data_IF_534852658031
#
_entry.id   IF_534852658031
#
_cell.length_a   1.000
_cell.length_b   1.000
_cell.length_c   1.000
_cell.angle_alpha   90.00
_cell.angle_beta   90.00
_cell.angle_gamma   90.00
#
_symmetry.space_group_name_H-M   'P 1'
#
loop_
_entity.id
_entity.type
_entity.pdbx_description
1 polymer ?
#
# COMPACT_ATOMS: atom_id res chain seq x y z
N UNK A 1 13.68 11.60 10.31
CA UNK A 1 12.37 10.87 8.84
C UNK A 1 13.85 10.15 7.94
N UNK A 2 14.48 11.16 7.51
CA UNK A 2 15.63 10.12 6.45
C UNK A 2 16.05 9.05 6.77
N UNK A 3 16.90 9.23 7.90
CA UNK A 3 17.57 7.66 8.13
C UNK A 3 16.18 6.33 9.06
N UNK A 4 15.45 7.08 9.33
CA UNK A 4 14.08 6.02 9.78
C UNK A 4 13.67 5.03 8.41
N UNK A 5 13.77 6.17 7.39
CA UNK A 5 13.02 5.74 5.64
C UNK A 5 13.85 4.88 5.09
N UNK A 6 15.46 5.07 5.30
CA UNK A 6 16.25 4.15 4.74
C UNK A 6 16.49 2.63 5.69
N UNK A 7 16.59 3.00 7.11
CA UNK A 7 16.27 1.43 7.44
C UNK A 7 15.40 0.62 7.15
N UNK A 8 13.87 1.04 7.09
CA UNK A 8 12.75 0.59 6.80
C UNK A 8 13.01 0.08 5.25
N UNK A 9 13.16 0.65 4.35
CA UNK A 9 13.55 0.54 3.42
C UNK A 9 14.47 -0.57 3.27
N UNK A 10 15.50 -0.80 3.66
CA UNK A 10 16.41 -1.67 3.99
C UNK A 10 15.97 -2.97 4.44
N UNK A 11 14.95 -2.99 5.76
CA UNK A 11 14.60 -4.17 5.94
C UNK A 11 13.61 -4.52 4.89
N UNK A 12 12.80 -4.32 3.98
CA UNK A 12 11.46 -4.55 3.30
C UNK A 12 12.45 -4.92 2.18
N UNK A 13 13.74 -4.11 1.42
CA UNK A 13 14.52 -5.17 0.35
C UNK A 13 15.10 -6.49 0.86
N UNK A 14 15.43 -6.73 2.16
CA UNK A 14 16.06 -7.55 2.94
C UNK A 14 14.89 -8.53 2.85
N UNK A 15 14.06 -8.26 3.07
CA UNK A 15 12.60 -9.12 3.27
C UNK A 15 12.37 -9.95 2.20
N UNK A 16 12.15 -8.95 1.10
CA UNK A 16 11.74 -9.34 -0.14
C UNK A 16 12.70 -10.16 -1.01
N UNK A 17 14.15 -9.92 -0.91
CA UNK A 17 14.92 -11.07 -1.50
C UNK A 17 14.93 -12.28 -0.52
N UNK A 18 14.75 -12.22 0.54
CA UNK A 18 14.74 -13.49 1.26
C UNK A 18 13.62 -14.07 0.46
N UNK A 19 12.44 -13.79 0.70
CA UNK A 19 10.93 -14.65 0.06
C UNK A 19 11.08 -15.00 -1.30
N UNK A 20 12.21 -14.30 -2.20
CA UNK A 20 12.28 -14.61 -3.52
C UNK A 20 13.24 -15.83 -3.57
N UNK A 21 14.12 -15.48 -2.35
CA UNK A 21 15.10 -17.05 -2.70
C UNK A 21 14.36 -17.96 -2.08
N UNK A 22 13.53 -17.99 -0.85
CA UNK A 22 13.28 -18.88 -0.56
C UNK A 22 12.14 -19.83 -1.01
N UNK A 23 10.87 -19.17 -1.82
CA UNK A 23 9.70 -19.48 -2.55
C UNK A 23 10.12 -19.63 -3.81
N UNK A 24 11.15 -18.91 -4.76
CA UNK A 24 11.08 -18.67 -5.84
C UNK A 24 10.27 -17.99 -6.78
N UNK A 25 9.82 -18.12 -7.95
CA UNK A 25 8.88 -17.01 -8.36
C UNK A 25 7.55 -17.99 -8.76
N UNK A 26 7.06 -18.87 -7.75
CA UNK A 26 6.02 -18.80 -7.46
C UNK A 26 5.06 -18.37 -6.48
N UNK A 27 5.94 -17.06 -5.66
CA UNK A 27 5.62 -16.63 -4.13
C UNK A 27 3.79 -16.12 -4.87
N UNK A 28 2.96 -16.56 -3.81
CA UNK A 28 1.51 -15.78 -4.26
C UNK A 28 2.19 -14.55 -4.10
N UNK A 29 0.89 -13.33 -4.21
CA UNK A 29 0.63 -11.88 -3.22
C UNK A 29 0.42 -11.66 -1.96
N UNK A 30 0.13 -12.89 -0.95
CA UNK A 30 0.16 -13.14 0.05
C UNK A 30 1.15 -14.35 0.57
N UNK A 31 2.18 -13.72 1.03
CA UNK A 31 3.30 -14.65 1.28
C UNK A 31 2.60 -15.53 2.54
N UNK A 32 1.64 -15.55 3.46
CA UNK A 32 1.10 -16.43 4.08
C UNK A 32 0.55 -17.85 3.77
N UNK A 33 -0.22 -17.29 2.46
CA UNK A 33 -0.56 -18.78 1.84
C UNK A 33 0.91 -19.56 0.99
N UNK A 34 1.70 -19.33 1.08
CA UNK A 34 2.49 -19.99 0.24
C UNK A 34 3.08 -20.80 1.40
N UNK A 35 3.28 -20.70 2.92
CA UNK A 35 3.59 -21.55 3.73
C UNK A 35 3.09 -22.97 3.78
N UNK A 36 3.91 -23.71 3.59
CA UNK A 36 3.46 -25.39 3.91
C UNK A 36 2.52 -25.50 5.47
N UNK A 37 1.46 -26.09 5.12
CA UNK A 37 0.66 -26.04 6.53
C UNK A 37 1.13 -26.82 8.10
N UNK A 38 2.03 -26.30 8.17
CA UNK A 38 2.95 -26.64 9.68
C UNK A 38 2.59 -25.64 10.92
N UNK A 39 2.71 -25.80 11.78
CA UNK A 39 2.47 -25.06 13.26
C UNK A 39 3.07 -23.52 13.30
N UNK A 40 4.44 -23.72 12.49
CA UNK A 40 4.95 -22.05 12.29
C UNK A 40 4.44 -21.11 10.88
N UNK A 41 3.91 -21.97 10.15
CA UNK A 41 2.53 -21.41 9.30
C UNK A 41 1.35 -20.49 10.29
N UNK A 42 0.76 -21.12 11.09
CA UNK A 42 0.03 -20.42 12.04
C UNK A 42 0.37 -19.75 13.33
N UNK A 43 1.45 -19.58 13.51
CA UNK A 43 2.04 -18.90 14.03
C UNK A 43 2.60 -17.77 13.56
N UNK A 44 2.59 -17.96 12.50
CA UNK A 44 3.28 -16.38 11.28
C UNK A 44 2.06 -15.98 10.72
N UNK A 45 1.02 -16.66 11.04
CA UNK A 45 -0.19 -15.87 10.72
C UNK A 45 -1.54 -15.37 11.61
N UNK A 46 -0.94 -15.79 12.98
CA UNK A 46 -1.92 -15.42 14.39
C UNK A 46 -0.52 -14.06 14.68
N UNK A 47 0.69 -13.80 13.96
CA UNK A 47 1.73 -12.85 14.50
C UNK A 47 1.60 -12.10 13.28
N UNK A 48 1.06 -11.91 12.48
CA UNK A 48 0.81 -10.61 11.37
C UNK A 48 -1.01 -10.17 12.28
N UNK A 49 -1.64 -11.04 12.57
CA UNK A 49 -3.00 -10.46 12.61
C UNK A 49 -2.61 -9.67 14.49
N UNK A 50 -2.07 -10.24 14.83
CA UNK A 50 -1.87 -9.09 16.26
C UNK A 50 -0.95 -7.96 15.31
N UNK A 51 -0.12 -7.72 14.47
CA UNK A 51 0.32 -7.11 14.29
C UNK A 51 -0.32 -5.91 13.47
N UNK A 52 -1.34 -6.35 12.80
CA UNK A 52 -2.62 -5.36 11.99
C UNK A 52 -4.08 -4.95 13.07
N UNK A 53 -3.60 -5.71 14.36
CA UNK A 53 -4.97 -5.03 15.53
C UNK A 53 -3.76 -4.21 15.74
N UNK A 54 -2.08 -4.24 16.80
CA UNK A 54 -1.63 -3.07 16.89
C UNK A 54 -1.81 -1.70 15.98
N UNK A 55 -1.58 -2.15 14.46
CA UNK A 55 -1.20 -0.86 13.82
C UNK A 55 -2.52 0.10 12.84
N UNK A 56 -3.46 -1.30 13.38
CA UNK A 56 -4.85 -0.42 12.84
C UNK A 56 -5.38 1.40 13.46
N UNK A 57 -5.13 0.87 14.91
CA UNK A 57 -5.56 1.92 15.56
C UNK A 57 -4.54 3.36 15.30
N UNK A 58 -3.25 2.73 15.35
CA UNK A 58 -2.52 4.14 15.10
C UNK A 58 -2.51 4.88 13.76
N UNK A 59 -3.13 3.87 12.73
CA UNK A 59 -2.90 4.64 11.68
C UNK A 59 -4.26 4.98 11.74
N UNK A 60 -5.52 4.76 11.95
CA UNK A 60 -6.93 4.93 12.27
C UNK A 60 -6.79 6.47 12.94
N UNK A 61 -6.03 6.70 13.83
CA UNK A 61 -6.06 8.32 14.77
C UNK A 61 -5.48 9.22 14.18
N UNK A 62 -4.70 9.14 12.98
CA UNK A 62 -4.13 9.77 12.36
C UNK A 62 -4.55 10.47 11.24
N UNK A 63 -5.77 9.56 10.58
CA UNK A 63 -6.31 10.08 9.61
C UNK A 63 -7.44 10.30 10.19
N UNK A 64 -8.01 10.28 11.32
CA UNK A 64 -9.36 11.25 11.90
C UNK A 64 -8.58 12.41 12.23
N UNK A 65 -7.24 12.68 12.68
CA UNK A 65 -6.80 13.97 13.39
C UNK A 65 -7.05 15.57 12.53
N UNK A 66 -7.58 15.25 11.15
CA UNK A 66 -7.44 16.64 10.70
C UNK A 66 -9.11 16.72 10.65
N UNK A 67 -9.56 16.18 11.00
CA UNK A 67 -11.64 15.89 10.36
C UNK A 67 -11.55 16.65 12.37
N UNK A 68 -10.62 16.07 13.62
CA UNK A 68 -10.82 16.41 14.51
C UNK A 68 -10.46 18.42 14.58
N UNK A 69 -9.31 18.65 14.02
CA UNK A 69 -8.99 19.94 14.14
C UNK A 69 -9.54 20.98 12.98
N UNK A 70 -10.58 20.57 12.45
CA UNK A 70 -11.22 21.09 11.67
C UNK A 70 -12.68 21.87 12.36
N UNK A 71 -12.16 23.29 12.73
CA UNK A 71 -12.89 24.13 13.18
C UNK A 71 -14.76 24.27 13.06
N UNK A 72 -15.39 23.31 13.01
CA UNK A 72 -16.63 23.79 13.36
C UNK A 72 -17.03 24.98 13.98
N UNK A 73 -16.40 25.31 14.96
CA UNK A 73 -17.08 27.01 15.49
C UNK A 73 -17.44 27.64 14.64
N UNK A 74 -16.74 28.09 13.30
CA UNK A 74 -17.09 28.44 12.47
C UNK A 74 -18.64 28.88 12.12
N UNK A 75 -19.11 27.56 12.19
CA UNK A 75 -20.76 27.18 11.58
C UNK A 75 -21.73 26.97 12.68
N UNK A 76 -21.11 26.86 13.88
CA UNK A 76 -22.22 26.70 15.28
C UNK A 76 -22.73 28.31 15.82
N UNK A 77 -23.98 28.52 15.76
CA UNK A 77 -24.17 29.43 17.01
C UNK A 77 -24.30 29.25 18.31
N UNK A 78 -24.17 27.93 18.92
CA UNK A 78 -24.49 27.30 19.99
C UNK A 78 -23.25 26.87 20.12
N UNK A 79 -22.11 26.86 21.33
CA UNK A 79 -21.00 25.95 21.89
C UNK A 79 -21.13 24.52 22.05
N UNK A 80 -22.06 24.30 22.96
CA UNK A 80 -22.53 23.11 23.89
C UNK A 80 -23.13 22.40 22.45
N UNK A 81 -23.74 22.82 21.38
CA UNK A 81 -24.00 21.41 20.13
C UNK A 81 -22.64 21.21 19.18
N UNK A 82 -22.25 22.29 19.26
CA UNK A 82 -21.10 22.03 18.22
C UNK A 82 -20.06 20.84 18.64
N UNK A 83 -19.64 20.37 19.81
CA UNK A 83 -19.00 19.55 20.79
C UNK A 83 -19.67 18.17 20.26
N UNK A 84 -21.20 17.77 20.66
CA UNK A 84 -22.12 16.84 20.71
C UNK A 84 -22.07 16.58 18.98
N UNK A 85 -22.14 17.30 18.41
CA UNK A 85 -22.51 17.14 16.65
C UNK A 85 -20.51 16.73 16.03
N UNK A 86 -19.85 17.24 16.42
CA UNK A 86 -18.14 17.21 16.35
C UNK A 86 -18.25 15.11 16.67
N UNK A 87 -18.23 14.89 17.96
CA UNK A 87 -18.50 13.86 18.25
C UNK A 87 -18.49 12.90 17.61
N UNK A 88 -20.35 12.97 17.29
CA UNK A 88 -21.27 12.13 16.13
C UNK A 88 -20.55 12.03 14.61
N UNK A 89 -20.11 12.98 14.27
CA UNK A 89 -19.28 12.78 13.01
C UNK A 89 -18.06 12.15 13.03
N UNK A 90 -17.45 12.27 14.07
CA UNK A 90 -15.90 11.84 13.86
C UNK A 90 -16.15 10.06 14.28
N UNK A 91 -17.10 9.92 15.12
CA UNK A 91 -17.57 8.39 15.32
C UNK A 91 -18.54 7.71 13.89
N UNK A 92 -19.29 8.70 13.08
CA UNK A 92 -19.75 8.32 12.12
C UNK A 92 -18.82 8.24 10.92
N UNK A 93 -17.28 8.77 10.27
CA UNK A 93 -16.46 9.07 9.56
C UNK A 93 -15.61 7.31 9.77
N UNK A 94 -15.81 7.28 11.55
CA UNK A 94 -14.97 6.27 11.85
C UNK A 94 -15.60 4.69 11.29
N UNK A 95 -16.76 4.96 11.71
CA UNK A 95 -17.70 3.67 11.49
C UNK A 95 -17.78 3.37 9.84
N UNK A 96 -17.86 4.43 9.36
CA UNK A 96 -17.93 4.24 7.34
C UNK A 96 -16.34 3.49 7.44
N UNK A 97 -15.38 3.91 7.83
CA UNK A 97 -14.23 3.58 7.38
C UNK A 97 -14.04 2.14 7.93
N UNK A 98 -14.20 1.27 9.01
CA UNK A 98 -14.56 0.05 9.60
C UNK A 98 -14.69 -0.22 8.36
N UNK A 99 -16.62 -0.05 7.84
CA UNK A 99 -17.27 -0.34 7.13
C UNK A 99 -17.15 -0.68 5.45
N UNK A 100 -16.13 0.26 5.13
CA UNK A 100 -15.29 0.16 4.08
C UNK A 100 -14.41 -0.86 3.74
N UNK A 101 -13.85 -1.10 5.24
CA UNK A 101 -12.50 -1.94 5.21
C UNK A 101 -13.04 -3.04 4.90
N UNK A 102 -14.11 -3.87 5.65
CA UNK A 102 -14.78 -5.32 6.14
C UNK A 102 -15.48 -5.14 4.88
N UNK A 103 -15.61 -4.30 3.85
CA UNK A 103 -16.47 -4.67 2.70
C UNK A 103 -15.16 -4.81 1.71
N UNK A 104 -14.36 -4.00 1.83
CA UNK A 104 -12.94 -4.42 0.89
C UNK A 104 -12.18 -5.72 1.24
N UNK A 105 -12.39 -5.99 2.33
CA UNK A 105 -11.39 -7.12 2.55
C UNK A 105 -12.68 -8.25 1.91
N UNK A 106 -13.73 -8.19 2.03
CA UNK A 106 -14.70 -9.42 1.45
C UNK A 106 -14.91 -9.63 0.01
N UNK A 107 -14.49 -8.28 -0.58
CA UNK A 107 -14.40 -8.68 -2.31
C UNK A 107 -13.17 -8.26 -2.92
N UNK A 108 -11.95 -8.26 -2.08
CA UNK A 108 -10.41 -7.99 -2.52
C UNK A 108 -9.86 -9.19 -2.25
N UNK A 109 -9.54 -10.20 -3.03
CA UNK A 109 -8.67 -11.41 -2.44
C UNK A 109 -7.15 -11.39 -3.06
N UNK A 110 -7.05 -10.33 -3.58
CA UNK A 110 -5.58 -9.97 -4.08
C UNK A 110 -4.98 -9.02 -3.23
N UNK A 111 -4.16 -9.29 -1.96
CA UNK A 111 -3.32 -8.29 -1.48
C UNK A 111 -2.99 -6.90 -2.15
N UNK A 112 -1.70 -7.90 -3.13
CA UNK A 112 -0.60 -7.21 -4.21
C UNK A 112 -1.15 -6.04 -4.64
N UNK A 113 -2.56 -6.13 -5.08
CA UNK A 113 -2.99 -5.17 -6.01
C UNK A 113 -3.39 -3.72 -5.00
N UNK A 114 -4.27 -4.02 -4.28
CA UNK A 114 -4.83 -2.91 -2.98
C UNK A 114 -3.45 -2.07 -2.92
N UNK A 115 -2.25 -3.25 -2.22
CA UNK A 115 -1.01 -2.43 -2.15
C UNK A 115 -0.30 -1.68 -3.24
N UNK A 116 -0.70 -1.84 -4.35
CA UNK A 116 0.08 -1.07 -5.47
C UNK A 116 -0.80 -0.04 -5.24
N UNK A 117 -2.27 -0.06 -5.80
CA UNK A 117 -3.08 1.15 -5.60
C UNK A 117 -2.62 2.29 -4.23
N UNK A 118 -2.52 1.74 -3.53
CA UNK A 118 -2.44 2.89 -2.04
C UNK A 118 -0.30 3.18 -2.27
N UNK A 119 0.43 2.46 -2.83
CA UNK A 119 1.29 3.15 -3.01
C UNK A 119 1.50 4.19 -3.97
N UNK A 120 0.79 3.64 -5.43
CA UNK A 120 0.95 4.71 -6.16
C UNK A 120 0.01 6.01 -5.86
N UNK A 121 -1.01 6.09 -5.10
CA UNK A 121 -2.09 7.09 -5.03
C UNK A 121 -1.12 7.95 -2.93
N UNK A 122 -0.42 7.33 -2.63
CA UNK A 122 0.56 7.42 -1.75
C UNK A 122 1.68 8.79 -2.07
N UNK A 123 2.22 8.21 -3.26
CA UNK A 123 3.14 8.46 -4.11
C UNK A 123 2.91 9.60 -4.77
N UNK A 124 1.92 9.52 -5.19
CA UNK A 124 1.13 11.11 -6.20
C UNK A 124 0.82 12.13 -5.16
N UNK A 125 0.37 11.87 -3.99
CA UNK A 125 -0.22 12.85 -3.48
C UNK A 125 0.85 13.53 -2.29
N UNK A 126 1.39 12.39 -1.67
CA UNK A 126 2.28 13.18 -0.39
C UNK A 126 3.81 13.28 -1.09
N UNK A 127 4.48 12.42 -1.52
CA UNK A 127 5.34 12.99 -2.79
C UNK A 127 5.31 13.89 -3.92
N UNK A 128 4.42 13.62 -4.35
CA UNK A 128 4.34 14.85 -5.49
C UNK A 128 4.01 16.15 -5.82
N UNK A 129 2.51 16.24 -5.33
CA UNK A 129 1.39 16.87 -5.24
C UNK A 129 1.68 18.20 -3.96
N UNK A 130 1.35 17.26 -2.68
CA UNK A 130 1.62 18.38 -2.07
C UNK A 130 2.83 19.28 -1.52
N UNK A 131 4.39 18.72 -1.58
CA UNK A 131 5.32 19.68 -1.20
C UNK A 131 5.48 19.90 -2.53
N UNK A 132 5.12 20.05 -4.03
CA UNK A 132 4.99 20.47 -5.32
C UNK A 132 4.10 21.80 -4.90
N UNK A 133 2.88 21.52 -4.84
CA UNK A 133 1.70 22.78 -4.46
C UNK A 133 2.29 23.85 -3.31
N UNK A 134 2.67 23.26 -2.13
CA UNK A 134 2.94 23.72 -1.24
C UNK A 134 4.62 24.63 -1.72
N UNK A 135 5.26 24.20 -2.49
CA UNK A 135 6.40 24.80 -2.64
C UNK A 135 6.27 25.43 -3.64
N UNK A 136 5.36 25.99 -4.54
CA UNK A 136 4.99 26.56 -5.75
C UNK A 136 4.12 27.69 -5.32
N UNK A 137 3.16 27.62 -4.15
CA UNK A 137 2.00 28.60 -3.60
C UNK A 137 2.28 29.26 -2.28
N UNK A 138 3.01 28.65 -1.22
CA UNK A 138 3.91 28.85 -0.43
C UNK A 138 4.98 29.60 -0.29
N UNK A 139 6.23 29.19 -1.09
CA UNK A 139 7.17 29.73 -1.10
C UNK A 139 7.28 30.88 -2.56
N UNK A 140 6.98 32.28 -2.32
CA UNK A 140 6.98 33.09 -3.07
C UNK A 140 8.81 33.29 -3.66
N UNK A 141 9.23 32.11 -3.99
CA UNK A 141 10.65 32.11 -4.59
C UNK A 141 10.47 32.61 -6.11
N UNK A 142 11.47 34.15 -6.18
CA UNK A 142 11.19 34.43 -7.63
C UNK A 142 12.12 33.28 -8.91
N UNK A 143 13.12 32.61 -7.75
CA UNK A 143 14.03 31.89 -8.70
C UNK A 143 13.67 31.02 -9.82
N UNK A 144 13.27 31.14 -11.40
CA UNK A 144 13.22 30.11 -12.34
C UNK A 144 13.60 28.71 -11.81
N UNK A 145 14.35 28.54 -10.99
CA UNK A 145 15.56 27.22 -10.94
C UNK A 145 14.44 26.43 -9.89
N UNK A 146 13.58 26.76 -9.16
CA UNK A 146 13.30 26.42 -7.61
C UNK A 146 11.93 26.27 -8.29
N UNK A 147 10.92 26.59 -9.30
CA UNK A 147 9.45 26.81 -9.78
C UNK A 147 9.85 25.64 -10.62
N UNK A 148 11.04 25.43 -11.78
CA UNK A 148 11.17 24.12 -12.49
C UNK A 148 11.20 23.34 -11.57
N UNK A 149 11.71 23.09 -10.26
CA UNK A 149 12.27 21.50 -10.04
C UNK A 149 11.08 21.21 -9.21
N UNK A 150 10.20 22.14 -8.42
CA UNK A 150 9.28 21.60 -7.99
C UNK A 150 7.70 21.35 -9.23
N UNK A 151 7.90 21.67 -10.46
CA UNK A 151 6.82 21.55 -11.30
C UNK A 151 7.70 20.02 -12.09
N UNK A 152 8.81 19.62 -12.31
CA UNK A 152 9.53 18.55 -11.95
C UNK A 152 9.40 17.37 -11.60
N UNK A 153 9.16 18.03 -9.99
CA UNK A 153 8.81 16.95 -8.92
C UNK A 153 7.29 16.29 -9.77
N UNK A 154 6.31 17.29 -9.39
CA UNK A 154 4.96 16.40 -9.82
C UNK A 154 4.64 16.32 -11.50
N UNK A 155 5.56 16.62 -11.47
CA UNK A 155 5.24 15.69 -13.53
C UNK A 155 6.01 14.27 -13.52
N UNK A 156 6.85 14.57 -12.95
CA UNK A 156 7.79 12.90 -12.57
C UNK A 156 7.17 12.13 -11.60
N UNK A 157 6.16 12.67 -10.68
CA UNK A 157 5.56 11.64 -9.70
C UNK A 157 4.68 11.78 -10.17
N UNK A 158 3.64 12.51 -10.91
CA UNK A 158 2.20 11.60 -11.58
C UNK A 158 2.80 10.93 -12.67
N UNK A 159 3.76 10.76 -13.44
CA UNK A 159 4.37 9.48 -14.26
C UNK A 159 4.60 8.67 -13.64
N UNK A 160 5.38 8.80 -12.76
CA UNK A 160 5.49 7.35 -11.93
C UNK A 160 3.98 6.72 -11.05
N UNK A 161 3.21 7.26 -10.53
CA UNK A 161 2.23 6.97 -9.78
C UNK A 161 1.21 6.58 -11.32
N UNK A 162 1.38 7.11 -12.66
CA UNK A 162 0.59 6.49 -13.60
C UNK A 162 1.06 5.00 -14.26
N UNK A 163 2.53 4.86 -13.88
CA UNK A 163 3.14 3.95 -14.38
C UNK A 163 2.93 2.46 -13.32
N UNK A 164 2.83 2.75 -12.23
CA UNK A 164 2.38 1.65 -10.84
C UNK A 164 1.14 1.68 -11.03
N UNK A 165 0.16 2.36 -11.79
CA UNK A 165 -1.75 1.67 -12.00
C UNK A 165 -1.45 1.32 -12.96
N UNK A 166 -0.27 1.83 -14.34
CA UNK A 166 -0.21 0.11 -16.30
C UNK A 166 0.28 -0.67 -15.04
N UNK A 167 1.18 -1.03 -14.39
CA UNK A 167 2.07 -1.80 -13.98
C UNK A 167 1.16 -2.72 -12.78
N UNK A 168 0.58 -3.03 -12.77
CA UNK A 168 -0.34 -3.31 -11.66
C UNK A 168 -0.02 -4.87 -11.67
N UNK A 169 -0.08 -5.83 -12.84
CA UNK A 169 0.31 -6.91 -13.15
C UNK A 169 2.08 -7.27 -13.29
N UNK A 170 2.71 -7.36 -11.87
CA UNK A 170 3.98 -7.74 -11.38
C UNK A 170 3.56 -9.25 -11.73
N UNK A 171 3.72 -9.80 -13.19
CA UNK A 171 3.62 -11.72 -13.20
C UNK A 171 5.33 -11.77 -13.00
N UNK A 172 5.79 -12.74 -12.30
CA UNK A 172 7.24 -13.50 -12.19
C UNK A 172 7.13 -14.38 -13.15
N UNK A 173 6.18 -14.66 -13.33
CA UNK A 173 5.89 -16.09 -14.85
C UNK A 173 6.37 -15.46 -16.44
N UNK A 174 6.50 -14.04 -16.38
CA UNK A 174 7.14 -13.20 -17.53
C UNK A 174 8.96 -13.32 -17.22
N UNK A 175 9.10 -13.23 -16.30
CA UNK A 175 10.32 -13.74 -16.13
C UNK A 175 11.31 -15.00 -16.38
N UNK A 176 10.48 -15.87 -15.66
CA UNK A 176 10.41 -17.44 -15.53
C UNK A 176 11.54 -17.70 -17.29
N UNK A 177 11.47 -17.25 -18.45
CA UNK A 177 12.82 -17.56 -19.28
C UNK A 177 13.53 -17.43 -20.20
N UNK A 178 14.20 -16.22 -19.44
CA UNK A 178 15.80 -15.35 -19.53
C UNK A 178 16.27 -14.82 -18.30
N UNK A 179 15.55 -14.45 -17.42
CA UNK A 179 16.04 -13.10 -16.33
C UNK A 179 17.03 -13.81 -14.85
N UNK A 180 16.70 -15.76 -14.46
CA UNK A 180 17.10 -15.97 -13.03
C UNK A 180 18.31 -16.16 -13.65
N UNK A 181 19.72 -15.90 -12.66
CA UNK A 181 20.94 -16.03 -12.61
C UNK A 181 21.34 -16.89 -12.15
N UNK A 182 20.60 -17.98 -11.20
CA UNK A 182 20.32 -18.93 -9.98
C UNK A 182 20.52 -20.04 -11.39
N UNK A 183 21.86 -20.96 -11.28
CA UNK A 183 21.62 -22.44 -11.74
C UNK A 183 20.28 -23.10 -11.24
N UNK A 184 20.08 -23.77 -12.00
CA UNK A 184 18.82 -25.00 -12.22
C UNK A 184 19.61 -25.90 -11.40
N UNK A 185 19.52 -26.49 -10.25
CA UNK A 185 19.70 -26.99 -9.44
C UNK A 185 19.02 -28.68 -10.18
N UNK A 186 20.13 -29.15 -10.39
CA UNK A 186 19.55 -30.74 -11.10
C UNK A 186 19.08 -31.48 -10.62
N UNK A 187 18.90 -31.54 -9.27
CA UNK A 187 18.05 -32.40 -8.40
C UNK A 187 16.70 -31.97 -8.26
N UNK A 188 16.01 -31.05 -9.47
CA UNK A 188 14.83 -30.96 -8.93
C UNK A 188 13.75 -31.52 -8.23
N UNK A 189 13.17 -31.25 -7.25
CA UNK A 189 12.21 -31.21 -6.76
C UNK A 189 11.64 -30.91 -7.45
N UNK A 190 10.55 -31.64 -8.18
CA UNK A 190 9.20 -30.47 -8.99
C UNK A 190 8.47 -29.67 -7.71
N UNK A 191 8.88 -28.72 -7.53
CA UNK A 191 7.84 -27.73 -6.74
C UNK A 191 6.54 -27.61 -8.27
N UNK A 192 5.82 -28.74 -7.79
CA UNK A 192 4.65 -28.24 -8.96
C UNK A 192 4.07 -26.96 -8.22
N UNK A 193 3.98 -25.95 -8.90
CA UNK A 193 3.41 -24.75 -8.79
C UNK A 193 2.02 -25.19 -9.36
N UNK A 194 1.34 -25.36 -8.66
CA UNK A 194 -0.37 -25.53 -8.75
C UNK A 194 -0.70 -23.94 -9.51
N UNK A 195 0.17 -23.85 -11.06
CA UNK A 195 -0.58 -22.61 -11.96
C UNK A 195 -2.32 -22.82 -12.03
N UNK A 196 -2.90 -21.73 -11.29
CA UNK A 196 -4.20 -22.04 -11.23
C UNK A 196 -5.09 -21.46 -12.71
N UNK A 197 -5.27 -22.49 -12.73
CA UNK A 197 -5.65 -22.55 -14.79
C UNK A 197 -7.12 -22.44 -14.50
N UNK A 198 -7.62 -21.92 -13.52
CA UNK A 198 -9.11 -21.43 -12.96
C UNK A 198 -9.34 -19.86 -12.94
N UNK A 199 -8.14 -19.43 -13.97
CA UNK A 199 -8.33 -17.23 -13.93
C UNK A 199 -8.87 -17.69 -15.78
N UNK A 200 -8.15 -18.42 -16.45
CA UNK A 200 -8.32 -18.68 -17.58
C UNK A 200 -9.54 -18.76 -18.47
N UNK A 201 -10.53 -19.92 -16.92
CA UNK A 201 -11.82 -19.98 -17.49
C UNK A 201 -13.10 -18.65 -17.28
N UNK A 202 -12.40 -18.09 -16.31
CA UNK A 202 -13.19 -17.02 -16.22
C UNK A 202 -13.63 -16.17 -16.78
N UNK A 203 -12.41 -15.36 -17.66
CA UNK A 203 -12.03 -15.00 -19.01
C UNK A 203 -12.72 -14.73 -20.43
N UNK A 204 -12.93 -16.58 -19.97
CA UNK A 204 -13.59 -17.15 -21.22
C UNK A 204 -15.23 -16.75 -21.07
N UNK A 205 -15.77 -16.62 -19.88
CA UNK A 205 -17.06 -16.48 -19.70
C UNK A 205 -17.67 -15.22 -19.41
N UNK A 206 -17.05 -14.01 -19.37
CA UNK A 206 -16.81 -12.49 -19.70
C UNK A 206 -16.76 -11.97 -20.68
#
# INVERSE_FOLDING_TARGET
MLVSFSILGAFLILYSIAGYMAFGPCVQSNLLKSFPDGVFSKIAQLSMVFACFAVYPSMMIAMIAPIRNCSLEQFAQVPAMAIRRQKQVVASVTAGFVLASVLMALTVDQLGIVNVIDGALSLFVFVALAPGLVGLFLLDRSSTAWKASMATLIALGTILAFLGFIFLDNEPALLGDGGCFLPKSSGSISIHCPVKAEVSMLVALS
#
